data_IF_502987981448
#
_entry.id   IF_502987981448
#
_cell.length_a   1.000
_cell.length_b   1.000
_cell.length_c   1.000
_cell.angle_alpha   90.00
_cell.angle_beta   90.00
_cell.angle_gamma   90.00
#
_symmetry.space_group_name_H-M   'P 1'
#
loop_
_entity.id
_entity.type
_entity.pdbx_description
1 polymer ?
#
# COMPACT_ATOMS: atom_id res chain seq x y z
N UNK A 1 15.48 16.79 0.00
CA UNK A 1 16.22 15.25 -1.00
C UNK A 1 17.56 15.66 -1.42
N UNK A 2 18.36 14.83 -0.88
CA UNK A 2 20.09 15.05 -1.83
C UNK A 2 19.45 14.31 -3.09
N UNK A 3 19.53 15.03 -4.17
CA UNK A 3 19.65 14.35 -5.45
C UNK A 3 20.40 12.85 -5.63
N UNK A 4 20.05 11.68 -5.73
CA UNK A 4 20.81 10.27 -5.97
C UNK A 4 21.70 11.18 -7.19
N UNK A 5 22.66 10.37 -7.13
CA UNK A 5 23.81 10.40 -8.66
C UNK A 5 23.19 9.87 -9.91
N UNK A 6 23.64 10.25 -10.51
CA UNK A 6 23.00 9.23 -12.02
C UNK A 6 23.33 7.50 -11.65
N UNK A 7 22.60 6.67 -12.42
CA UNK A 7 22.98 5.20 -12.58
C UNK A 7 24.62 5.42 -13.81
N UNK A 8 25.05 4.35 -14.04
CA UNK A 8 26.83 4.61 -14.30
C UNK A 8 25.76 4.09 -15.56
N UNK A 9 26.31 4.55 -17.34
CA UNK A 9 26.20 4.38 -18.58
C UNK A 9 26.99 3.23 -18.72
N UNK A 10 26.36 2.64 -19.79
CA UNK A 10 26.96 0.66 -20.13
C UNK A 10 28.35 1.28 -20.72
N UNK A 11 29.40 0.65 -20.69
CA UNK A 11 30.77 0.78 -21.33
C UNK A 11 31.20 -0.57 -21.44
N UNK A 12 31.57 -0.33 -22.93
CA UNK A 12 32.50 -1.96 -23.37
C UNK A 12 34.09 -1.92 -23.05
N UNK A 13 34.39 -2.85 -21.90
CA UNK A 13 35.63 -3.01 -22.00
C UNK A 13 36.74 -3.23 -22.78
N UNK A 14 37.39 -2.15 -23.61
CA UNK A 14 38.22 -2.74 -25.21
C UNK A 14 39.69 -3.52 -24.45
N UNK A 15 38.95 -4.82 -23.91
CA UNK A 15 40.38 -5.53 -24.00
C UNK A 15 39.55 -7.55 -24.09
N UNK A 16 40.34 -8.27 -24.34
CA UNK A 16 40.03 -9.44 -24.64
C UNK A 16 40.91 -10.70 -22.75
N UNK A 17 40.72 -9.53 -21.87
CA UNK A 17 41.52 -10.10 -20.71
C UNK A 17 39.81 -10.83 -19.91
N UNK A 18 40.06 -11.75 -20.06
CA UNK A 18 38.89 -12.80 -19.24
C UNK A 18 38.06 -12.08 -17.62
N UNK A 19 39.08 -11.67 -17.38
CA UNK A 19 38.86 -11.32 -16.05
C UNK A 19 37.99 -10.06 -15.73
N UNK A 20 38.54 -8.89 -16.48
CA UNK A 20 38.19 -7.85 -16.98
C UNK A 20 37.01 -8.00 -17.27
N UNK A 21 36.46 -8.75 -18.68
CA UNK A 21 34.75 -9.32 -19.04
C UNK A 21 33.90 -10.15 -18.17
N UNK A 22 34.79 -11.10 -17.19
CA UNK A 22 33.79 -11.13 -15.82
C UNK A 22 33.21 -10.33 -14.80
N UNK A 23 34.04 -9.10 -14.84
CA UNK A 23 33.64 -8.40 -13.95
C UNK A 23 32.63 -6.90 -14.66
N UNK A 24 32.48 -7.24 -16.06
CA UNK A 24 31.88 -6.74 -17.10
C UNK A 24 30.45 -6.04 -15.62
N UNK A 25 29.83 -4.69 -15.63
CA UNK A 25 29.17 -4.62 -15.23
C UNK A 25 28.90 -3.93 -13.37
N UNK A 26 30.48 -4.24 -13.40
CA UNK A 26 30.58 -4.16 -11.45
C UNK A 26 30.33 -2.46 -10.97
N UNK A 27 30.56 -1.93 -12.03
CA UNK A 27 30.31 -0.38 -11.93
C UNK A 27 28.99 0.25 -11.20
N UNK A 28 27.86 -0.84 -12.15
CA UNK A 28 26.54 -0.59 -11.94
C UNK A 28 26.04 -0.98 -11.17
N UNK A 29 26.37 -2.61 -10.92
CA UNK A 29 26.59 -3.10 -9.22
C UNK A 29 26.46 -2.64 -8.60
N UNK A 30 27.68 -1.81 -8.26
CA UNK A 30 28.33 -0.89 -7.17
C UNK A 30 27.68 0.24 -7.05
N UNK A 31 26.91 0.57 -8.19
CA UNK A 31 25.91 1.84 -7.77
C UNK A 31 24.32 1.67 -7.50
N UNK A 32 24.25 0.73 -7.80
CA UNK A 32 22.68 -0.16 -7.15
C UNK A 32 22.98 -0.42 -5.96
N UNK A 33 24.07 -1.33 -5.11
CA UNK A 33 24.07 -2.09 -3.73
C UNK A 33 24.24 -0.18 -2.91
N UNK A 34 24.76 0.56 -3.23
CA UNK A 34 24.77 2.17 -3.19
C UNK A 34 23.47 2.64 -2.36
N UNK A 35 22.39 2.51 -3.26
CA UNK A 35 20.94 2.37 -3.24
C UNK A 35 20.10 1.81 -2.81
N UNK A 36 19.98 0.58 -1.79
CA UNK A 36 19.47 -0.25 -1.70
C UNK A 36 18.53 0.14 -0.25
N UNK A 37 17.37 0.64 -0.86
CA UNK A 37 16.57 0.98 0.07
C UNK A 37 15.60 -0.16 0.56
N UNK A 38 15.38 -0.07 2.44
CA UNK A 38 14.79 -1.03 2.73
C UNK A 38 13.35 -0.23 3.15
N UNK A 39 12.26 -1.21 2.56
CA UNK A 39 11.02 -0.29 2.50
C UNK A 39 10.73 -1.27 4.06
N UNK A 40 9.48 -0.61 4.93
CA UNK A 40 8.53 -1.34 5.62
C UNK A 40 7.45 -2.56 5.00
N UNK A 41 7.37 -3.46 5.22
CA UNK A 41 6.29 -4.71 4.57
C UNK A 41 5.52 -4.46 4.90
N UNK A 42 4.64 -3.78 5.60
CA UNK A 42 3.12 -3.37 5.68
C UNK A 42 2.82 -2.19 6.25
N UNK A 43 1.96 -1.56 5.85
CA UNK A 43 1.31 0.01 6.08
C UNK A 43 -0.32 -0.18 5.91
N UNK A 44 -1.03 0.09 6.72
CA UNK A 44 -2.65 0.31 6.83
C UNK A 44 -3.49 -0.28 7.75
N UNK A 45 -2.32 -1.56 8.20
CA UNK A 45 -3.57 -1.72 9.43
C UNK A 45 -4.69 -0.92 10.67
N UNK A 46 -3.19 0.34 11.12
CA UNK A 46 -3.97 1.19 11.80
C UNK A 46 -5.47 1.98 11.25
N UNK A 47 -4.70 2.25 10.08
CA UNK A 47 -5.93 2.71 9.40
C UNK A 47 -7.46 2.54 9.81
N UNK A 48 -7.68 0.23 8.85
CA UNK A 48 -8.39 -0.17 8.81
C UNK A 48 -8.72 -0.56 10.59
N UNK A 49 -7.87 -0.83 11.86
CA UNK A 49 -8.11 -0.44 13.17
C UNK A 49 -8.70 0.96 13.23
N UNK A 50 -8.55 2.11 12.92
CA UNK A 50 -9.26 3.29 13.01
C UNK A 50 -10.90 3.94 12.73
N UNK A 51 -10.92 2.77 11.18
CA UNK A 51 -12.37 2.25 10.85
C UNK A 51 -13.40 2.03 11.56
N UNK A 52 -12.54 0.85 12.12
CA UNK A 52 -13.32 -0.26 12.99
C UNK A 52 -14.01 0.41 14.17
N UNK A 53 -12.64 1.08 15.00
CA UNK A 53 -13.49 1.93 15.84
C UNK A 53 -14.92 2.87 15.71
N UNK A 54 -14.29 3.75 14.24
CA UNK A 54 -15.66 4.34 13.94
C UNK A 54 -17.39 3.58 13.59
N UNK A 55 -16.92 2.66 13.26
CA UNK A 55 -18.13 1.57 13.42
C UNK A 55 -18.90 1.45 14.82
N UNK A 56 -17.68 0.95 15.02
CA UNK A 56 -18.69 0.56 16.58
C UNK A 56 -19.19 1.99 17.31
N UNK A 57 -18.54 2.81 17.04
CA UNK A 57 -19.10 4.32 17.68
C UNK A 57 -20.13 4.42 17.60
N UNK A 58 -20.52 4.44 15.76
CA UNK A 58 -21.85 4.62 15.30
C UNK A 58 -23.14 3.50 15.92
N UNK A 59 -22.61 2.46 16.18
CA UNK A 59 -23.34 1.35 16.38
C UNK A 59 -24.21 1.79 17.77
N UNK A 60 -23.64 2.62 18.72
CA UNK A 60 -24.27 3.01 20.16
C UNK A 60 -25.01 3.98 20.41
N UNK A 61 -24.66 4.90 18.56
CA UNK A 61 -26.07 5.68 18.46
C UNK A 61 -27.56 4.73 18.01
N UNK A 62 -27.78 3.77 17.41
CA UNK A 62 -28.46 3.34 17.22
C UNK A 62 -28.60 1.73 17.69
N UNK A 63 -29.73 1.85 18.75
CA UNK A 63 -30.06 0.52 19.40
C UNK A 63 -31.32 -0.21 19.06
N UNK A 64 -31.11 0.28 18.19
CA UNK A 64 -32.57 -0.11 17.33
C UNK A 64 -31.91 -1.27 16.40
N UNK A 65 -31.02 -1.20 15.92
CA UNK A 65 -30.20 -2.44 14.83
C UNK A 65 -29.19 -3.25 15.60
N UNK A 66 -28.70 -2.74 16.72
CA UNK A 66 -28.18 -3.64 17.44
C UNK A 66 -28.22 -5.28 17.07
N UNK A 67 -30.21 -5.14 17.82
CA UNK A 67 -31.01 -6.20 17.64
C UNK A 67 -31.44 -7.27 16.33
N UNK A 68 -30.99 -5.96 16.00
CA UNK A 68 -31.22 -7.07 13.80
C UNK A 68 -29.87 -7.28 13.36
N UNK A 69 -28.62 -7.13 13.77
CA UNK A 69 -27.50 -7.11 13.13
C UNK A 69 -26.57 -8.43 14.29
N UNK A 70 -27.04 -9.44 14.99
CA UNK A 70 -26.65 -9.79 15.89
C UNK A 70 -26.04 -11.32 15.26
N UNK A 71 -26.02 -11.17 14.35
CA UNK A 71 -25.64 -12.34 13.26
C UNK A 71 -24.30 -12.32 13.07
N UNK A 72 -23.45 -11.51 12.25
CA UNK A 72 -21.96 -11.15 11.36
C UNK A 72 -21.48 -10.62 12.19
N UNK A 73 -21.72 -9.82 13.49
CA UNK A 73 -20.60 -8.90 13.90
C UNK A 73 -20.48 -9.58 15.60
N UNK A 74 -21.40 -10.61 15.67
CA UNK A 74 -20.55 -10.98 17.47
C UNK A 74 -20.09 -12.43 17.23
N UNK A 75 -20.06 -13.06 15.53
CA UNK A 75 -19.61 -14.23 15.87
C UNK A 75 -17.49 -13.79 15.03
N UNK A 76 -17.61 -12.09 14.72
CA UNK A 76 -15.87 -11.79 14.21
C UNK A 76 -15.32 -10.80 15.18
N UNK A 77 -16.26 -10.78 16.32
CA UNK A 77 -15.25 -10.04 17.35
C UNK A 77 -15.37 -10.50 19.05
N UNK A 78 -15.61 -11.89 19.10
CA UNK A 78 -15.93 -12.87 19.62
C UNK A 78 -15.79 -11.90 21.47
N UNK A 79 -16.87 -11.37 21.99
CA UNK A 79 -17.27 -10.92 23.47
C UNK A 79 -18.49 -10.01 23.11
N UNK A 80 -19.09 -10.24 23.46
CA UNK A 80 -20.87 -9.65 23.63
C UNK A 80 -20.70 -9.04 25.55
N UNK A 81 -21.70 -7.86 25.32
CA UNK A 81 -22.34 -7.42 26.68
C UNK A 81 -21.66 -6.36 27.04
N UNK A 82 -20.36 -5.98 27.00
CA UNK A 82 -19.98 -5.02 27.93
C UNK A 82 -19.96 -3.53 27.12
N UNK A 83 -20.93 -4.05 25.87
CA UNK A 83 -20.49 -3.08 24.40
C UNK A 83 -21.58 -1.28 24.27
N UNK A 84 -23.03 -1.41 25.26
CA UNK A 84 -23.38 -0.48 25.40
C UNK A 84 -22.80 0.84 26.08
N UNK A 85 -22.11 0.64 27.30
CA UNK A 85 -21.55 1.89 28.28
C UNK A 85 -20.70 2.44 26.95
N UNK A 86 -19.58 1.40 26.69
CA UNK A 86 -18.33 2.05 25.36
C UNK A 86 -19.13 2.48 24.65
N UNK A 87 -19.53 2.21 23.95
CA UNK A 87 -20.39 2.78 22.83
C UNK A 87 -21.00 4.47 23.11
N UNK A 88 -21.59 4.55 24.33
CA UNK A 88 -22.27 5.74 24.18
C UNK A 88 -20.88 6.74 24.39
N UNK A 89 -19.87 6.40 25.02
CA UNK A 89 -18.37 7.08 25.07
C UNK A 89 -17.98 7.18 24.04
N UNK A 90 -17.82 6.43 23.00
CA UNK A 90 -16.93 6.20 22.11
C UNK A 90 -18.04 7.50 20.75
N UNK A 91 -19.62 7.20 21.10
CA UNK A 91 -20.18 8.05 20.39
C UNK A 91 -20.11 10.19 20.91
N UNK A 92 -19.75 10.11 21.99
CA UNK A 92 -19.14 11.45 22.00
C UNK A 92 -17.55 11.57 21.89
N UNK A 93 -16.90 10.85 21.36
CA UNK A 93 -15.58 10.70 20.72
C UNK A 93 -15.50 10.42 18.94
N UNK A 94 -16.34 10.62 18.49
CA UNK A 94 -16.63 10.44 16.72
C UNK A 94 -15.82 11.40 16.26
N UNK A 95 -15.68 12.59 17.03
CA UNK A 95 -14.74 13.67 16.61
C UNK A 95 -13.15 13.11 16.65
N UNK A 96 -12.74 12.83 17.95
CA UNK A 96 -11.61 12.17 18.11
C UNK A 96 -10.51 11.37 17.20
N UNK A 97 -12.40 10.08 17.35
CA UNK A 97 -12.12 8.62 16.35
C UNK A 97 -11.61 9.53 14.67
N UNK A 98 -12.46 9.57 14.24
CA UNK A 98 -12.40 10.67 12.97
C UNK A 98 -10.73 11.07 12.74
N UNK A 99 -10.11 12.07 13.76
CA UNK A 99 -8.74 12.80 13.88
C UNK A 99 -7.75 11.81 13.12
N UNK A 100 -8.03 10.74 14.27
CA UNK A 100 -7.39 9.78 14.56
C UNK A 100 -7.33 8.81 13.34
N UNK A 101 -8.17 8.50 12.08
CA UNK A 101 -8.62 8.01 10.95
C UNK A 101 -7.60 8.67 9.98
N UNK A 102 -7.92 10.05 10.08
CA UNK A 102 -7.34 10.72 9.22
C UNK A 102 -5.44 10.54 9.36
N UNK A 103 -5.00 11.05 10.70
CA UNK A 103 -3.85 10.27 11.28
C UNK A 103 -3.31 9.29 10.16
N UNK A 104 -3.85 8.37 10.63
CA UNK A 104 -3.57 6.86 9.88
C UNK A 104 -3.69 6.81 8.64
N UNK A 105 -4.54 7.70 7.98
CA UNK A 105 -4.63 7.50 6.46
C UNK A 105 -3.72 8.96 5.79
N UNK A 106 -3.37 9.49 6.76
CA UNK A 106 -1.87 10.63 6.65
C UNK A 106 -0.63 9.62 6.56
N UNK A 107 -0.74 8.88 7.39
CA UNK A 107 0.68 7.93 7.44
C UNK A 107 1.11 7.22 6.29
N UNK A 108 -0.10 6.48 5.62
CA UNK A 108 -0.30 5.44 4.71
C UNK A 108 0.36 6.45 3.46
N UNK A 109 -0.87 7.45 3.64
CA UNK A 109 -0.24 8.04 2.38
C UNK A 109 1.47 8.56 2.11
N UNK A 110 1.96 8.70 3.04
CA UNK A 110 3.51 8.94 3.87
C UNK A 110 4.39 8.00 2.92
N UNK A 111 3.57 6.73 3.57
CA UNK A 111 4.24 5.40 3.00
C UNK A 111 3.81 5.02 1.46
N UNK A 112 3.05 5.30 1.00
CA UNK A 112 2.96 5.10 -0.58
C UNK A 112 3.70 5.90 -1.49
N UNK A 113 3.86 7.01 -0.81
CA UNK A 113 4.95 7.97 -1.62
C UNK A 113 5.96 7.56 -1.70
N UNK A 114 6.62 6.97 -0.30
CA UNK A 114 7.74 6.10 -0.18
C UNK A 114 8.09 5.24 -1.25
N UNK A 115 7.24 4.63 -1.07
CA UNK A 115 7.23 3.19 -1.97
C UNK A 115 7.06 3.43 -3.82
N UNK A 116 6.54 4.43 -3.97
CA UNK A 116 6.43 4.83 -5.12
C UNK A 116 7.95 5.00 -6.01
N UNK A 117 8.55 5.82 -5.02
CA UNK A 117 9.88 6.15 -5.42
C UNK A 117 11.03 5.04 -5.76
N UNK A 118 10.23 4.34 -4.27
CA UNK A 118 11.24 2.85 -4.60
C UNK A 118 10.75 1.87 -5.78
N UNK A 119 9.30 2.07 -6.71
CA UNK A 119 8.78 1.42 -7.40
C UNK A 119 9.75 1.93 -8.59
N UNK A 120 9.73 2.91 -8.72
CA UNK A 120 10.68 4.31 -9.99
C UNK A 120 12.41 3.59 -10.05
N UNK A 121 12.88 4.22 -8.51
CA UNK A 121 14.47 2.99 -8.67
C UNK A 121 14.55 1.90 -8.99
N UNK A 122 13.61 0.53 -8.08
CA UNK A 122 13.53 -0.83 -8.72
C UNK A 122 14.00 -0.89 -10.37
N UNK A 123 12.43 -0.07 -10.79
CA UNK A 123 12.30 -0.06 -12.64
C UNK A 123 13.38 0.52 -13.18
N UNK A 124 14.26 1.78 -12.74
CA UNK A 124 15.45 2.36 -13.08
C UNK A 124 16.48 1.66 -13.57
N UNK A 125 16.53 0.57 -12.20
CA UNK A 125 17.61 -0.71 -12.04
C UNK A 125 17.38 -1.21 -12.94
N UNK A 126 16.40 -1.97 -13.20
CA UNK A 126 16.34 -3.00 -13.95
C UNK A 126 16.10 -2.80 -15.77
N UNK A 127 16.07 -1.53 -16.51
CA UNK A 127 16.13 -0.95 -17.22
C UNK A 127 17.89 -0.27 -17.28
N UNK A 128 18.53 0.18 -16.17
CA UNK A 128 19.94 0.20 -16.50
C UNK A 128 20.64 -1.16 -16.73
N UNK A 129 20.06 -2.69 -16.35
CA UNK A 129 20.34 -3.92 -15.91
C UNK A 129 20.70 -4.32 -17.59
N UNK A 130 19.14 -3.98 -18.14
CA UNK A 130 18.99 -4.49 -19.70
C UNK A 130 19.93 -3.86 -20.21
N UNK A 131 19.86 -2.36 -20.31
CA UNK A 131 20.88 -1.25 -21.40
C UNK A 131 22.40 -1.86 -21.23
N UNK A 132 23.36 -2.42 -19.72
CA UNK A 132 24.15 -2.74 -20.03
C UNK A 132 24.16 -4.40 -20.53
N UNK A 133 23.25 -5.44 -20.48
CA UNK A 133 23.42 -6.49 -21.16
C UNK A 133 23.07 -6.48 -22.49
N UNK A 134 22.41 -5.30 -23.34
CA UNK A 134 22.01 -5.43 -24.69
C UNK A 134 23.63 -4.75 -25.12
N UNK A 135 24.21 -3.72 -24.20
CA UNK A 135 25.61 -3.47 -24.78
C UNK A 135 26.28 -4.38 -24.55
N UNK A 136 26.45 -5.20 -23.85
CA UNK A 136 27.64 -6.57 -23.98
C UNK A 136 27.51 -7.33 -24.46
N UNK A 137 26.22 -8.21 -24.78
CA UNK A 137 25.75 -8.73 -26.26
C UNK A 137 26.33 -8.63 -27.47
N UNK A 138 26.33 -7.27 -27.37
CA UNK A 138 26.97 -6.58 -29.12
C UNK A 138 28.73 -7.10 -29.32
N UNK A 139 29.34 -7.19 -27.69
CA UNK A 139 30.64 -7.67 -27.99
C UNK A 139 31.20 -8.99 -27.96
N UNK A 140 29.62 -9.80 -28.12
CA UNK A 140 30.08 -11.23 -27.52
C UNK A 140 30.95 -12.08 -29.06
N UNK A 141 30.45 -11.39 -30.43
CA UNK A 141 30.12 -12.26 -31.25
C UNK A 141 32.06 -11.75 -31.63
N UNK A 142 32.94 -10.63 -31.03
CA UNK A 142 34.12 -10.47 -30.84
C UNK A 142 35.25 -11.07 -30.41
N UNK A 143 34.83 -11.75 -29.21
CA UNK A 143 35.28 -12.41 -27.79
C UNK A 143 35.77 -13.90 -28.58
N UNK A 144 37.10 -14.30 -28.47
CA UNK A 144 36.96 -15.80 -28.33
C UNK A 144 36.39 -16.61 -27.74
N UNK A 145 36.59 -17.96 -27.71
CA UNK A 145 35.97 -18.63 -26.67
C UNK A 145 35.87 -18.76 -25.25
N UNK A 146 36.95 -17.99 -24.77
CA UNK A 146 36.74 -18.27 -22.96
C UNK A 146 36.23 -16.64 -22.64
N UNK A 147 36.59 -15.56 -23.47
CA UNK A 147 35.68 -14.44 -23.21
C UNK A 147 34.79 -14.91 -23.64
N UNK A 148 34.35 -14.99 -24.68
CA UNK A 148 32.58 -15.19 -24.87
C UNK A 148 31.88 -16.20 -23.90
N UNK A 149 32.46 -17.10 -22.91
CA UNK A 149 31.91 -18.13 -22.08
C UNK A 149 32.04 -17.17 -20.83
N UNK A 150 33.52 -16.24 -20.48
CA UNK A 150 33.22 -15.80 -19.11
C UNK A 150 32.12 -14.21 -18.86
N UNK A 151 32.19 -13.57 -20.09
CA UNK A 151 30.96 -12.56 -20.86
C UNK A 151 29.54 -12.95 -20.60
N UNK A 152 29.15 -13.90 -21.36
CA UNK A 152 27.61 -14.87 -21.14
C UNK A 152 27.82 -15.21 -20.30
N UNK A 153 28.28 -15.90 -19.17
CA UNK A 153 27.74 -15.87 -17.63
C UNK A 153 27.42 -14.78 -17.07
N UNK A 154 28.74 -13.76 -17.44
CA UNK A 154 27.90 -12.12 -16.52
C UNK A 154 26.90 -11.51 -17.10
N UNK A 155 26.27 -11.71 -18.33
CA UNK A 155 25.35 -11.26 -18.80
C UNK A 155 24.40 -11.95 -18.73
N UNK A 156 24.21 -13.00 -18.25
CA UNK A 156 23.20 -13.77 -17.76
C UNK A 156 22.59 -13.76 -16.53
N UNK A 157 23.77 -13.43 -15.42
CA UNK A 157 23.81 -12.98 -14.01
C UNK A 157 22.94 -11.67 -14.06
N UNK A 158 23.24 -10.43 -14.58
CA UNK A 158 22.68 -9.14 -14.89
C UNK A 158 21.25 -8.96 -15.33
N UNK A 159 21.02 -9.88 -16.44
CA UNK A 159 19.96 -10.50 -16.59
C UNK A 159 18.95 -11.24 -15.50
N UNK A 160 19.11 -11.91 -14.76
CA UNK A 160 18.41 -12.34 -13.50
C UNK A 160 18.28 -11.36 -12.76
N UNK A 161 19.24 -10.11 -12.32
CA UNK A 161 18.87 -9.23 -11.47
C UNK A 161 18.14 -7.79 -12.14
N UNK A 162 18.28 -8.07 -13.19
CA UNK A 162 16.84 -7.03 -14.04
C UNK A 162 15.80 -7.69 -13.98
N UNK A 163 15.52 -9.12 -13.54
CA UNK A 163 14.31 -9.59 -13.75
C UNK A 163 13.86 -9.70 -12.20
N UNK A 164 14.37 -9.80 -11.38
CA UNK A 164 14.23 -9.56 -9.47
C UNK A 164 14.00 -8.57 -9.28
N UNK A 165 14.66 -6.57 -9.84
CA UNK A 165 14.27 -5.79 -9.71
C UNK A 165 12.78 -5.88 -10.31
N UNK A 166 12.14 -6.19 -11.39
CA UNK A 166 11.11 -5.95 -12.11
C UNK A 166 9.83 -6.59 -11.26
N UNK A 167 10.25 -8.17 -10.88
CA UNK A 167 9.49 -8.51 -9.79
C UNK A 167 9.13 -7.79 -8.42
N UNK A 168 10.43 -7.36 -8.32
CA UNK A 168 9.92 -6.51 -6.65
C UNK A 168 9.05 -5.07 -6.95
N UNK A 169 9.52 -4.85 -8.20
CA UNK A 169 8.66 -3.32 -8.69
C UNK A 169 7.25 -3.91 -8.70
N UNK A 170 6.89 -4.97 -9.43
CA UNK A 170 5.66 -5.25 -9.92
C UNK A 170 5.13 -6.05 -7.93
N UNK A 171 5.32 -6.47 -7.22
CA UNK A 171 5.21 -6.83 -5.96
C UNK A 171 4.71 -5.51 -5.11
N UNK A 172 5.02 -4.69 -5.31
CA UNK A 172 5.35 -3.49 -4.53
C UNK A 172 4.26 -2.91 -5.37
N UNK A 173 4.07 -2.45 -6.50
CA UNK A 173 3.23 -2.13 -7.02
C UNK A 173 1.67 -2.62 -6.61
N UNK A 174 1.17 -3.98 -6.51
CA UNK A 174 0.04 -4.25 -5.96
C UNK A 174 -0.26 -3.82 -4.32
N UNK A 175 0.73 -3.79 -3.89
CA UNK A 175 0.70 -2.96 -2.28
C UNK A 175 0.26 -1.93 -2.78
N UNK A 176 0.83 -1.25 -3.51
CA UNK A 176 0.27 0.17 -3.90
C UNK A 176 -0.78 0.23 -4.16
N UNK A 177 -1.65 -0.22 -5.00
CA UNK A 177 -2.86 -0.52 -5.90
C UNK A 177 -4.24 -0.61 -4.59
N UNK A 178 -3.53 -1.84 -3.20
CA UNK A 178 -4.35 -2.10 -2.44
C UNK A 178 -4.60 -0.85 -1.36
N UNK A 179 -3.40 -0.19 -1.10
CA UNK A 179 -4.10 1.24 -0.16
C UNK A 179 -4.28 1.83 -0.82
N UNK A 180 -4.33 2.70 -2.05
CA UNK A 180 -5.08 2.93 -2.60
C UNK A 180 -6.59 3.22 -2.56
N UNK A 181 -7.05 1.69 -2.93
CA UNK A 181 -8.03 1.27 -2.63
C UNK A 181 -8.83 1.71 -1.30
N UNK A 182 -8.01 1.36 0.28
CA UNK A 182 -7.99 1.68 0.91
C UNK A 182 -8.26 2.92 1.86
N UNK A 183 -7.58 3.92 1.10
CA UNK A 183 -7.92 5.35 1.05
C UNK A 183 -8.83 6.12 0.32
N UNK A 184 -9.35 5.24 -0.55
CA UNK A 184 -10.55 5.38 -1.02
C UNK A 184 -11.91 5.23 -0.47
N UNK A 185 -11.94 3.91 0.48
CA UNK A 185 -12.91 3.29 0.88
C UNK A 185 -12.99 4.36 2.33
N UNK A 186 -11.89 4.82 3.36
CA UNK A 186 -11.75 5.98 4.18
C UNK A 186 -12.13 7.44 3.76
N UNK A 187 -11.78 7.67 2.01
CA UNK A 187 -12.68 9.11 1.72
C UNK A 187 -14.13 9.15 1.90
N UNK A 188 -14.59 8.14 1.63
CA UNK A 188 -15.30 7.72 1.09
C UNK A 188 -16.70 7.69 2.40
N UNK A 189 -16.58 7.46 3.71
CA UNK A 189 -16.08 6.92 4.70
C UNK A 189 -16.56 8.44 5.59
N UNK A 190 -15.16 9.19 5.26
CA UNK A 190 -15.27 10.32 5.58
C UNK A 190 -15.34 12.08 5.59
N UNK A 191 -15.62 11.78 4.02
CA UNK A 191 -16.13 12.83 3.48
C UNK A 191 -17.58 12.62 2.58
N UNK A 192 -18.42 11.70 2.74
CA UNK A 192 -19.59 11.02 2.74
C UNK A 192 -20.32 10.86 3.49
N UNK A 193 -19.86 9.71 3.93
CA UNK A 193 -20.75 8.96 4.63
C UNK A 193 -20.93 9.49 5.93
N UNK A 194 -20.35 9.66 6.87
CA UNK A 194 -19.99 10.23 8.50
C UNK A 194 -20.99 11.38 8.82
N UNK A 195 -20.47 12.54 7.43
CA UNK A 195 -21.32 13.64 7.67
C UNK A 195 -22.47 13.79 6.95
N UNK A 196 -22.74 12.82 5.99
CA UNK A 196 -24.06 12.73 5.61
C UNK A 196 -25.15 12.27 6.96
N UNK A 197 -24.40 10.70 7.65
CA UNK A 197 -25.25 10.37 8.86
C UNK A 197 -25.82 11.16 9.69
N UNK A 198 -24.42 12.12 10.08
CA UNK A 198 -24.66 12.98 11.50
C UNK A 198 -25.78 14.30 10.88
N UNK A 199 -26.18 14.35 9.73
CA UNK A 199 -27.01 15.19 9.20
C UNK A 199 -28.68 14.55 9.90
N UNK A 200 -28.22 13.24 9.09
CA UNK A 200 -29.91 11.81 9.15
C UNK A 200 -29.88 12.18 10.46
N UNK A 201 -28.86 12.19 11.79
CA UNK A 201 -29.15 11.40 12.79
C UNK A 201 -29.53 12.55 13.95
N UNK A 202 -28.87 13.99 13.22
CA UNK A 202 -29.50 15.15 14.31
C UNK A 202 -31.07 15.51 13.80
N UNK A 203 -30.68 14.91 12.08
CA UNK A 203 -32.82 15.94 11.68
C UNK A 203 -33.68 14.91 12.29
N UNK A 204 -33.33 13.79 12.97
CA UNK A 204 -34.34 12.96 13.89
C UNK A 204 -34.29 13.07 15.02
N UNK A 205 -33.33 13.63 15.36
CA UNK A 205 -34.23 14.59 16.66
C UNK A 205 -35.39 15.54 16.70
N UNK A 206 -35.54 15.69 15.90
CA UNK A 206 -36.53 16.60 14.83
C UNK A 206 -37.66 16.29 14.65
N UNK A 207 -39.00 16.88 14.82
CA UNK A 207 -40.19 16.16 14.59
C UNK A 207 -40.53 15.26 13.40
N UNK A 208 -39.75 15.30 12.43
CA UNK A 208 -39.68 14.07 11.03
C UNK A 208 -39.25 12.91 10.78
N UNK A 209 -39.32 12.26 12.28
CA UNK A 209 -38.34 11.07 12.72
C UNK A 209 -38.58 9.55 12.63
N UNK A 210 -39.23 9.27 11.28
CA UNK A 210 -39.10 8.29 11.00
C UNK A 210 -38.74 8.02 9.31
N UNK A 211 -38.86 8.58 8.37
CA UNK A 211 -37.84 8.82 7.10
C UNK A 211 -36.55 9.17 7.29
N UNK A 212 -36.29 10.04 8.27
CA UNK A 212 -34.83 10.60 8.43
C UNK A 212 -33.65 9.13 9.66
N UNK A 213 -34.84 8.08 10.68
CA UNK A 213 -34.29 7.28 11.05
C UNK A 213 -33.88 6.24 10.08
N UNK A 214 -34.87 6.14 9.06
CA UNK A 214 -34.25 5.06 7.74
C UNK A 214 -33.24 5.34 7.22
N UNK A 215 -33.14 6.72 6.42
CA UNK A 215 -31.70 7.64 6.19
C UNK A 215 -30.42 7.41 6.67
N UNK A 216 -30.54 7.65 8.33
CA UNK A 216 -29.45 7.33 9.34
C UNK A 216 -29.03 6.07 9.18
N UNK A 217 -30.46 4.87 9.51
CA UNK A 217 -29.87 3.42 8.96
C UNK A 217 -29.24 3.12 7.89
N UNK A 218 -29.78 3.43 7.13
CA UNK A 218 -28.82 3.16 5.44
C UNK A 218 -28.07 3.21 5.57
N UNK A 219 -27.17 4.55 5.52
CA UNK A 219 -26.25 5.37 5.56
C UNK A 219 -24.61 4.44 6.99
N UNK A 220 -25.77 4.17 8.01
CA UNK A 220 -24.68 3.54 8.81
C UNK A 220 -23.97 1.75 8.22
N UNK A 221 -25.59 1.13 7.62
CA UNK A 221 -25.27 0.14 7.23
C UNK A 221 -24.28 0.29 5.47
N UNK A 222 -24.24 1.29 5.35
CA UNK A 222 -23.49 1.45 3.74
C UNK A 222 -21.93 1.31 4.42
N UNK A 223 -21.56 2.23 5.74
CA UNK A 223 -19.91 2.17 6.36
C UNK A 223 -19.94 0.99 6.50
N UNK A 224 -20.58 0.26 7.43
CA UNK A 224 -20.06 -0.89 7.68
C UNK A 224 -19.63 -2.18 6.32
N UNK A 225 -20.29 -1.71 5.46
CA UNK A 225 -19.92 -2.65 4.42
C UNK A 225 -18.74 -1.76 3.39
N UNK A 226 -18.43 -1.11 3.75
CA UNK A 226 -17.19 -0.44 3.36
C UNK A 226 -15.83 -1.11 4.66
N UNK A 227 -16.22 -0.36 5.97
CA UNK A 227 -15.45 -1.49 7.04
C UNK A 227 -15.47 -2.70 6.53
N UNK A 228 -15.95 -3.62 6.22
CA UNK A 228 -16.19 -4.89 5.93
C UNK A 228 -15.01 -5.18 5.21
N UNK A 229 -14.88 -4.29 3.93
CA UNK A 229 -14.80 -4.63 2.71
C UNK A 229 -12.95 -4.30 2.99
N UNK A 230 -12.81 -3.12 3.87
CA UNK A 230 -11.07 -2.93 4.66
C UNK A 230 -10.70 -3.85 5.27
N UNK A 231 -11.34 -4.37 5.38
CA UNK A 231 -10.87 -5.80 7.05
C UNK A 231 -11.15 -6.86 6.30
N UNK A 232 -11.64 -7.07 4.68
CA UNK A 232 -11.50 -8.40 4.29
C UNK A 232 -9.81 -8.56 3.77
N UNK A 233 -9.33 -7.16 3.42
CA UNK A 233 -7.90 -7.42 2.39
C UNK A 233 -6.86 -7.72 3.97
N UNK A 234 -7.17 -7.74 4.87
CA UNK A 234 -6.14 -8.14 5.89
C UNK A 234 -5.92 -9.46 6.13
N UNK A 235 -6.84 -10.66 5.34
CA UNK A 235 -7.06 -11.74 5.74
C UNK A 235 -6.70 -12.56 4.93
#
# INVERSE_FOLDING_TARGET
MIPQAPLPSPVLPDTADIAVLGDYGTPLLQALAQRAVMLPSVAGEGLVAALARIALALQAGNPAQIRRQEGWWGRLLGRDVDREAEGHVLQSQLGVLALQAREQAQHLQHYQQQRALAIDERSEAATALDAWVELGASRLAKCDAAGHAALSQRLDHLRRLATLHRVEAGQWQLLQDQDTVLLQRFARIHDVLLPAWRQAALADQSAAGAALAGKAAALHAQIDDEVAAAQARLR
#
